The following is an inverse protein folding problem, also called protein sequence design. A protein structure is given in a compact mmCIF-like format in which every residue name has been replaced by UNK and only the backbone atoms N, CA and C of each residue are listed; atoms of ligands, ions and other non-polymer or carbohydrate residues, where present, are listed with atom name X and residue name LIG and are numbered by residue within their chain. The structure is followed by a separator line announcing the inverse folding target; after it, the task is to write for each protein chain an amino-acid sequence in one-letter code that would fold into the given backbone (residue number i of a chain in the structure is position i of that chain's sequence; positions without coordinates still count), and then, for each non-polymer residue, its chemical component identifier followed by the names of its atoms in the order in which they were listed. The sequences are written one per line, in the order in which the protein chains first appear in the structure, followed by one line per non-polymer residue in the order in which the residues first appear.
data_IF_193519431034
#
_entry.id   IF_193519431034
#
_cell.length_a   1.000
_cell.length_b   1.000
_cell.length_c   1.000
_cell.angle_alpha   90.00
_cell.angle_beta   90.00
_cell.angle_gamma   90.00
#
_symmetry.space_group_name_H-M   'P 1'
#
loop_
_entity.id
_entity.type
_entity.pdbx_description
1 polymer ?
#
# COMPACT_ATOMS: atom_id res chain seq x y z
N UNK A 1 -9.63 -7.07 -20.72
CA UNK A 1 -8.27 -6.57 -20.04
C UNK A 1 -8.49 -4.88 -19.46
N UNK A 2 -7.47 -4.72 -18.42
CA UNK A 2 -7.08 -3.46 -18.04
C UNK A 2 -5.62 -3.46 -17.34
N UNK A 3 -4.92 -2.85 -17.96
CA UNK A 3 -3.62 -1.89 -17.61
C UNK A 3 -3.60 -2.19 -16.08
N UNK A 4 -2.45 -2.60 -15.35
CA UNK A 4 -2.38 -2.16 -13.78
C UNK A 4 -1.82 -1.03 -14.36
N UNK A 5 -2.27 0.40 -13.18
CA UNK A 5 -1.96 1.84 -13.70
C UNK A 5 -0.66 2.12 -12.87
N UNK A 6 -0.17 0.78 -12.06
CA UNK A 6 0.86 1.03 -11.21
C UNK A 6 2.09 0.13 -11.73
N UNK A 7 2.28 -0.41 -12.87
CA UNK A 7 3.23 -1.03 -13.55
C UNK A 7 3.01 -2.58 -13.24
N UNK A 8 3.67 -3.59 -13.46
CA UNK A 8 4.05 -4.65 -13.64
C UNK A 8 4.59 -5.57 -12.46
N UNK A 9 5.51 -4.39 -11.49
CA UNK A 9 6.35 -5.00 -10.25
C UNK A 9 5.40 -5.76 -8.85
N UNK A 10 6.07 -6.81 -8.55
CA UNK A 10 5.25 -7.12 -7.24
C UNK A 10 6.06 -6.71 -5.88
N UNK A 11 5.76 -6.39 -4.41
CA UNK A 11 6.23 -6.04 -3.42
C UNK A 11 4.74 -6.58 -2.47
N UNK A 12 5.71 -6.28 -1.19
CA UNK A 12 5.37 -6.44 0.17
C UNK A 12 4.85 -8.08 0.73
N UNK A 13 4.54 -8.05 2.10
CA UNK A 13 3.80 -9.23 2.62
C UNK A 13 3.13 -10.24 1.70
N UNK A 14 2.57 -11.35 1.85
CA UNK A 14 1.64 -12.05 1.45
C UNK A 14 0.32 -12.29 2.37
N UNK A 15 -0.67 -12.11 1.41
CA UNK A 15 -1.93 -12.30 2.61
C UNK A 15 -1.94 -13.77 2.68
N UNK A 16 -2.08 -13.89 4.67
CA UNK A 16 -2.50 -15.37 4.94
C UNK A 16 -4.24 -15.70 5.36
N UNK A 17 -4.67 -16.69 5.32
CA UNK A 17 -5.79 -17.63 5.03
C UNK A 17 -6.04 -16.76 6.36
N UNK A 18 -5.58 -16.85 7.54
CA UNK A 18 -5.99 -16.64 8.77
C UNK A 18 -6.50 -14.73 8.89
N UNK A 19 -6.22 -13.80 7.97
CA UNK A 19 -6.21 -12.61 7.85
C UNK A 19 -6.99 -11.95 6.69
N UNK A 20 -7.62 -13.00 6.23
CA UNK A 20 -8.81 -12.59 5.15
C UNK A 20 -9.77 -12.25 5.16
N UNK A 21 -9.85 -10.64 5.02
CA UNK A 21 -10.72 -9.73 5.24
C UNK A 21 -11.80 -9.23 3.83
N UNK A 22 -12.68 -8.15 4.19
CA UNK A 22 -13.04 -7.37 3.06
C UNK A 22 -11.94 -6.42 2.19
N UNK A 23 -10.97 -6.63 2.78
CA UNK A 23 -9.47 -5.66 2.53
C UNK A 23 -8.52 -6.39 1.68
N UNK A 24 -8.47 -7.71 2.18
CA UNK A 24 -8.05 -8.88 1.37
C UNK A 24 -8.66 -9.98 1.32
N UNK A 25 -9.14 -10.87 -0.02
CA UNK A 25 -9.68 -11.94 -0.10
C UNK A 25 -9.15 -13.11 -0.23
N UNK A 26 -7.30 -13.40 -0.82
CA UNK A 26 -6.78 -14.26 -1.19
C UNK A 26 -5.46 -14.47 -0.83
N UNK A 27 -4.63 -15.30 -0.83
CA UNK A 27 -3.29 -15.36 -0.70
C UNK A 27 -2.65 -14.87 -2.02
N UNK A 28 -2.60 -13.43 -2.08
CA UNK A 28 -1.37 -12.71 -3.06
C UNK A 28 -0.91 -11.67 -2.16
N UNK A 29 0.50 -11.03 -2.85
CA UNK A 29 1.12 -10.18 -2.38
C UNK A 29 0.16 -8.71 -2.28
N UNK A 30 0.28 -7.96 -1.16
CA UNK A 30 -0.39 -6.51 -1.23
C UNK A 30 -0.18 -5.81 -2.20
N UNK A 31 1.00 -5.80 -3.32
CA UNK A 31 1.26 -5.00 -4.59
C UNK A 31 1.65 -6.35 -5.36
N UNK A 32 0.27 -7.05 -6.18
CA UNK A 32 0.76 -8.09 -7.09
C UNK A 32 1.08 -7.81 -8.33
N UNK A 33 1.49 -6.50 -8.85
CA UNK A 33 1.90 -6.38 -10.09
C UNK A 33 1.62 -6.94 -11.80
N UNK A 34 0.16 -7.31 -11.21
CA UNK A 34 -0.96 -8.19 -12.43
C UNK A 34 -1.77 -7.12 -13.19
N UNK A 35 -2.10 -7.53 -14.05
CA UNK A 35 -3.78 -6.64 -14.79
C UNK A 35 -4.81 -7.20 -14.24
N UNK A 36 -6.12 -6.78 -14.88
CA UNK A 36 -7.29 -7.23 -14.06
C UNK A 36 -7.63 -8.89 -14.91
N UNK A 37 -7.16 -9.20 -15.75
CA UNK A 37 -7.36 -10.00 -16.88
C UNK A 37 -6.28 -11.03 -16.35
N UNK A 38 -4.94 -11.11 -16.01
CA UNK A 38 -4.11 -11.95 -15.23
C UNK A 38 -4.82 -12.43 -14.35
N UNK A 39 -5.10 -11.16 -13.14
CA UNK A 39 -5.47 -11.70 -11.99
C UNK A 39 -6.51 -12.99 -12.21
N UNK A 40 -7.77 -12.79 -13.13
CA UNK A 40 -8.78 -13.17 -13.55
C UNK A 40 -8.04 -14.73 -13.82
N UNK A 41 -7.55 -14.99 -14.42
CA UNK A 41 -6.90 -16.39 -15.06
C UNK A 41 -6.22 -16.75 -13.83
N UNK A 42 -5.49 -16.18 -12.86
CA UNK A 42 -4.70 -16.50 -11.61
C UNK A 42 -6.00 -17.40 -10.40
N UNK A 43 -6.78 -16.43 -10.77
CA UNK A 43 -7.78 -16.94 -9.67
C UNK A 43 -8.85 -17.97 -10.30
N UNK A 44 -9.19 -17.95 -11.12
CA UNK A 44 -9.76 -18.86 -11.99
C UNK A 44 -9.59 -19.82 -12.22
N UNK A 45 -8.10 -20.29 -11.83
CA UNK A 45 -7.18 -21.33 -11.72
C UNK A 45 -6.66 -22.31 -10.68
N UNK A 46 -6.10 -21.06 -9.65
CA UNK A 46 -5.68 -21.32 -8.52
C UNK A 46 -7.00 -21.33 -7.14
N UNK A 47 -7.60 -20.64 -7.28
CA UNK A 47 -8.48 -20.33 -6.15
C UNK A 47 -9.97 -20.83 -6.17
N UNK A 48 -10.99 -20.63 -7.70
CA UNK A 48 -12.06 -20.96 -7.91
C UNK A 48 -12.52 -22.50 -8.02
N UNK A 49 -11.73 -23.29 -8.39
CA UNK A 49 -11.90 -24.54 -7.98
C UNK A 49 -11.82 -25.30 -6.64
N UNK A 50 -11.34 -24.65 -5.52
CA UNK A 50 -11.70 -24.78 -4.47
C UNK A 50 -13.25 -24.04 -3.91
N UNK A 51 -13.03 -22.34 -4.26
CA UNK A 51 -14.60 -21.75 -3.72
C UNK A 51 -15.58 -21.91 -3.87
N UNK A 52 -15.66 -22.52 -5.19
CA UNK A 52 -16.75 -22.51 -6.57
C UNK A 52 -16.91 -24.00 -7.30
N UNK A 53 -16.04 -25.00 -6.76
CA UNK A 53 -16.49 -25.93 -7.62
C UNK A 53 -15.78 -26.43 -8.41
N UNK A 54 -15.19 -25.48 -9.71
CA UNK A 54 -14.51 -25.12 -10.55
C UNK A 54 -14.06 -23.85 -11.31
N UNK A 55 -13.24 -23.94 -12.16
CA UNK A 55 -13.13 -22.68 -12.63
C UNK A 55 -14.47 -22.25 -13.83
N UNK A 56 -14.37 -21.08 -14.00
CA UNK A 56 -15.53 -21.17 -15.45
C UNK A 56 -14.90 -20.73 -16.14
N UNK A 57 -15.78 -20.73 -17.67
CA UNK A 57 -15.51 -20.25 -18.54
C UNK A 57 -15.00 -19.10 -18.94
N UNK A 58 -13.20 -18.70 -19.37
CA UNK A 58 -12.96 -17.37 -19.06
C UNK A 58 -12.64 -16.93 -20.32
N UNK A 59 -12.53 -15.91 -20.82
CA UNK A 59 -12.20 -15.18 -22.44
C UNK A 59 -11.50 -13.94 -21.55
N UNK A 60 -10.47 -13.55 -22.13
CA UNK A 60 -9.63 -12.32 -22.04
C UNK A 60 -8.98 -12.06 -23.26
N UNK A 61 -9.49 -10.62 -23.65
CA UNK A 61 -9.25 -9.74 -24.24
C UNK A 61 -8.42 -9.11 -23.62
N UNK A 62 -7.15 -9.23 -24.36
CA UNK A 62 -5.69 -8.42 -24.16
C UNK A 62 -5.73 -7.06 -24.44
N UNK A 63 -4.92 -6.47 -23.59
CA UNK A 63 -4.65 -4.98 -24.04
C UNK A 63 -3.41 -4.92 -25.14
N UNK A 64 -3.85 -4.14 -25.69
CA UNK A 64 -2.76 -3.77 -27.19
C UNK A 64 -1.68 -2.84 -26.64
N UNK A 65 -0.23 -2.81 -27.01
CA UNK A 65 0.99 -2.25 -26.50
C UNK A 65 1.17 -1.98 -24.89
N UNK A 66 0.27 -2.29 -24.51
CA UNK A 66 0.94 -2.53 -22.83
C UNK A 66 1.76 -3.47 -22.39
N UNK A 67 2.88 -2.72 -21.61
CA UNK A 67 4.28 -3.28 -21.21
C UNK A 67 3.81 -3.63 -19.78
N UNK A 68 5.00 -4.08 -18.86
CA UNK A 68 5.07 -4.62 -17.24
C UNK A 68 5.56 -3.12 -17.18
N UNK A 69 6.33 -2.51 -17.36
CA UNK A 69 7.44 -1.62 -17.15
C UNK A 69 6.40 -0.38 -17.27
N UNK A 70 5.44 -0.35 -17.69
CA UNK A 70 4.40 1.05 -18.24
C UNK A 70 3.63 1.30 -16.69
N UNK A 71 3.23 2.67 -16.42
CA UNK A 71 2.44 3.18 -15.57
C UNK A 71 0.92 4.08 -16.18
N UNK A 72 0.22 4.45 -15.35
CA UNK A 72 -0.68 4.85 -16.34
C UNK A 72 -0.64 5.93 -16.92
N UNK A 73 0.69 7.01 -16.29
CA UNK A 73 1.45 8.05 -17.41
C UNK A 73 1.75 7.86 -18.82
N UNK A 74 2.23 6.79 -18.76
CA UNK A 74 2.76 5.89 -19.55
C UNK A 74 1.70 5.52 -21.05
N UNK A 75 0.42 5.95 -20.74
CA UNK A 75 -0.96 5.42 -21.81
C UNK A 75 -1.39 6.78 -22.17
N UNK A 76 -2.35 6.27 -23.38
CA UNK A 76 -3.23 7.29 -24.11
C UNK A 76 -4.47 7.22 -23.13
N UNK A 77 -4.91 6.57 -22.18
CA UNK A 77 -5.88 6.76 -21.84
C UNK A 77 -6.24 7.66 -20.23
N UNK A 78 -7.52 8.62 -20.52
CA UNK A 78 -7.65 9.30 -19.38
C UNK A 78 -7.97 8.73 -17.99
N UNK A 79 -7.11 9.45 -17.17
CA UNK A 79 -7.44 8.71 -15.93
C UNK A 79 -8.68 8.79 -15.19
N UNK A 80 -9.53 7.69 -14.76
CA UNK A 80 -10.77 7.60 -14.58
C UNK A 80 -11.00 7.68 -12.74
N UNK A 81 -11.16 8.33 -12.04
CA UNK A 81 -10.60 7.90 -10.78
C UNK A 81 -11.50 6.88 -9.78
N UNK A 82 -11.07 5.65 -9.40
CA UNK A 82 -11.74 4.43 -9.18
C UNK A 82 -12.21 5.11 -8.19
N UNK A 83 -12.21 6.13 -6.82
CA UNK A 83 -12.63 6.54 -5.55
C UNK A 83 -12.03 7.98 -5.55
N UNK A 84 -12.76 8.48 -4.38
CA UNK A 84 -12.76 10.21 -4.61
C UNK A 84 -11.44 10.48 -4.00
N UNK A 85 -11.17 9.51 -3.23
CA UNK A 85 -9.53 9.50 -2.70
C UNK A 85 -8.33 9.02 -3.63
N UNK A 86 -8.38 8.83 -4.96
CA UNK A 86 -7.21 8.10 -5.65
C UNK A 86 -7.79 9.41 -6.83
N UNK A 87 -7.46 10.41 -6.49
CA UNK A 87 -7.44 11.56 -7.46
C UNK A 87 -6.47 11.89 -8.79
N UNK A 88 -5.41 11.09 -8.84
CA UNK A 88 -4.31 11.10 -9.51
C UNK A 88 -4.13 9.74 -9.60
N UNK A 89 -3.21 9.23 -10.67
CA UNK A 89 -2.21 8.33 -11.15
C UNK A 89 -1.37 8.21 -10.19
N UNK A 90 -0.84 9.03 -9.55
CA UNK A 90 0.75 9.56 -8.54
C UNK A 90 0.04 8.54 -7.20
N UNK A 91 -1.14 9.41 -6.96
CA UNK A 91 -2.17 8.46 -5.56
C UNK A 91 -2.50 7.08 -5.76
N UNK A 92 -2.53 6.58 -6.62
CA UNK A 92 -2.76 5.56 -7.11
C UNK A 92 -0.98 4.43 -7.04
N UNK A 93 0.09 5.48 -7.25
CA UNK A 93 1.45 4.45 -7.57
C UNK A 93 1.64 4.51 -5.81
N UNK A 94 1.51 5.76 -4.88
CA UNK A 94 1.81 5.83 -3.54
C UNK A 94 0.86 4.35 -2.67
N UNK A 95 -0.24 4.40 -3.18
CA UNK A 95 -1.65 3.89 -2.05
C UNK A 95 -0.99 2.30 -1.97
N UNK A 96 -0.33 1.64 -2.38
CA UNK A 96 0.56 0.05 -2.29
C UNK A 96 0.57 0.07 -0.92
N UNK A 97 1.59 1.34 -0.59
CA UNK A 97 2.39 1.47 1.09
C UNK A 97 1.70 2.29 1.96
N UNK A 98 1.33 3.31 1.32
CA UNK A 98 0.71 4.70 2.35
C UNK A 98 -0.81 3.90 2.76
N UNK A 99 -1.61 2.76 2.53
CA UNK A 99 -2.66 2.81 2.83
C UNK A 99 -2.19 2.03 4.34
N UNK A 100 -1.49 1.17 4.66
CA UNK A 100 -0.72 0.54 5.79
C UNK A 100 -1.26 1.91 6.59
N UNK A 101 -0.67 3.48 6.76
CA UNK A 101 -1.17 4.29 7.85
C UNK A 101 -2.96 4.41 7.79
N UNK A 102 -3.58 3.47 7.29
CA UNK A 102 -5.05 3.10 8.01
C UNK A 102 -4.96 2.66 9.16
N UNK A 103 -3.95 1.53 9.22
CA UNK A 103 -3.37 0.77 10.38
C UNK A 103 -2.99 1.90 11.84
N UNK A 104 -2.76 3.13 11.49
CA UNK A 104 -2.16 4.18 12.54
C UNK A 104 -3.37 5.34 13.32
N UNK A 105 -3.46 5.27 14.53
CA UNK A 105 -4.16 5.50 14.83
C UNK A 105 -4.33 7.00 14.78
N UNK A 106 -2.65 7.65 15.30
CA UNK A 106 -1.95 8.75 15.37
C UNK A 106 -1.87 9.53 14.57
N UNK A 107 -1.96 9.13 12.91
CA UNK A 107 -1.41 9.76 11.85
C UNK A 107 -2.78 9.37 10.51
N UNK A 108 -2.60 10.61 9.66
CA UNK A 108 -3.71 10.29 8.75
C UNK A 108 -3.12 10.24 7.39
N UNK A 109 -4.08 9.39 7.30
CA UNK A 109 -3.40 9.52 5.49
C UNK A 109 -3.37 10.75 4.03
N UNK A 110 -3.79 11.19 4.84
CA UNK A 110 -4.76 12.65 4.19
C UNK A 110 -5.60 12.59 3.29
N UNK A 111 -6.50 11.88 3.70
CA UNK A 111 -7.83 11.58 3.57
C UNK A 111 -8.46 12.94 3.86
N UNK A 112 -9.43 13.76 3.04
CA UNK A 112 -9.71 15.09 3.63
C UNK A 112 -8.97 16.09 2.80
N UNK A 113 -7.67 16.16 2.25
CA UNK A 113 -6.90 16.68 1.48
C UNK A 113 -7.20 17.16 0.16
N UNK A 114 -6.43 17.70 -0.53
CA UNK A 114 -6.17 17.80 -1.89
C UNK A 114 -5.52 16.56 -2.70
N UNK A 115 -4.18 15.68 -1.42
CA UNK A 115 -3.75 14.77 -1.61
C UNK A 115 -3.67 13.72 -0.32
N UNK A 116 -4.79 13.01 -0.77
CA UNK A 116 -4.86 11.72 0.05
C UNK A 116 -4.02 10.72 -0.37
N UNK A 117 -3.20 10.17 0.40
CA UNK A 117 -2.35 9.30 0.52
C UNK A 117 -1.15 9.39 0.01
N UNK A 118 -0.89 10.74 -0.48
CA UNK A 118 0.33 11.08 -0.77
C UNK A 118 1.15 13.03 0.51
N UNK A 119 0.03 12.95 1.06
CA UNK A 119 -0.01 13.61 2.65
C UNK A 119 0.02 12.35 3.82
N UNK A 120 1.03 12.57 4.29
CA UNK A 120 0.94 11.59 5.56
C UNK A 120 1.47 12.31 7.24
N UNK A 121 0.60 12.49 7.73
CA UNK A 121 1.13 13.16 9.33
C UNK A 121 0.12 13.23 10.36
N UNK A 122 0.76 13.02 11.60
CA UNK A 122 -0.15 13.64 12.92
C UNK A 122 -0.31 14.89 13.37
N UNK A 123 -0.47 15.09 14.43
CA UNK A 123 -1.14 16.42 14.94
C UNK A 123 0.08 17.33 15.48
N UNK A 124 0.31 18.57 14.96
CA UNK A 124 1.42 19.06 14.99
C UNK A 124 2.19 19.46 16.33
N UNK A 125 1.68 18.94 17.22
CA UNK A 125 1.82 19.42 18.80
C UNK A 125 2.69 17.75 18.75
N UNK A 126 2.44 17.02 18.09
CA UNK A 126 2.98 15.30 18.54
C UNK A 126 3.79 14.94 17.59
N UNK A 127 3.94 15.31 16.19
CA UNK A 127 4.49 15.00 14.92
C UNK A 127 5.54 16.44 14.49
N UNK A 128 6.21 16.36 13.83
CA UNK A 128 7.49 17.58 13.70
C UNK A 128 8.21 16.92 12.00
N UNK A 129 8.39 17.96 11.14
CA UNK A 129 8.90 18.18 10.01
C UNK A 129 10.37 17.41 10.00
N UNK A 130 11.03 16.95 11.29
CA UNK A 130 12.30 15.98 11.47
C UNK A 130 11.95 14.77 10.83
N UNK A 131 10.70 14.47 10.91
CA UNK A 131 10.27 12.76 9.96
C UNK A 131 10.89 13.03 8.78
N UNK A 132 10.38 14.40 7.78
CA UNK A 132 11.12 14.30 6.32
C UNK A 132 12.58 14.10 6.51
N UNK A 133 13.40 14.77 7.42
CA UNK A 133 14.74 15.00 7.17
C UNK A 133 15.45 13.31 7.66
N UNK A 134 14.59 12.47 8.26
CA UNK A 134 15.00 11.40 9.00
C UNK A 134 15.05 10.59 7.54
N UNK A 135 13.59 10.30 6.92
CA UNK A 135 13.17 9.71 5.56
C UNK A 135 14.01 10.03 4.24
N UNK A 136 14.63 11.13 4.03
CA UNK A 136 15.54 11.74 3.21
C UNK A 136 17.11 11.00 3.73
N UNK A 137 17.39 11.08 4.49
CA UNK A 137 18.53 10.69 5.25
C UNK A 137 19.00 8.92 4.58
N UNK A 138 18.08 8.52 4.73
CA UNK A 138 17.69 7.22 4.17
C UNK A 138 18.01 6.95 3.31
N UNK A 139 17.95 7.90 2.11
CA UNK A 139 17.89 7.66 0.63
C UNK A 139 17.33 7.10 -0.35
N UNK A 140 16.09 7.00 0.50
CA UNK A 140 15.34 5.69 -0.72
C UNK A 140 14.91 5.63 -2.03
N UNK A 141 15.46 4.55 -2.91
CA UNK A 141 15.12 4.85 -4.77
C UNK A 141 13.71 5.31 -5.10
N UNK A 142 14.07 6.32 -5.70
CA UNK A 142 13.37 7.30 -6.73
C UNK A 142 11.82 8.03 -5.45
N UNK A 143 12.40 8.00 -4.31
CA UNK A 143 11.60 9.22 -3.71
C UNK A 143 12.32 9.97 -2.65
N UNK A 144 11.59 11.04 -2.67
CA UNK A 144 11.95 12.32 -1.86
C UNK A 144 10.76 12.41 -0.99
N UNK A 145 11.31 13.48 0.35
CA UNK A 145 9.96 13.67 1.19
C UNK A 145 10.44 15.45 1.65
N UNK A 146 9.10 15.99 0.81
CA UNK A 146 8.65 17.26 1.36
C UNK A 146 8.26 17.47 2.85
N UNK A 147 8.47 18.61 3.40
CA UNK A 147 7.96 18.85 4.81
C UNK A 147 6.11 19.41 4.63
N UNK A 148 5.28 18.80 5.26
CA UNK A 148 4.24 19.38 5.01
C UNK A 148 3.20 19.72 6.18
N UNK A 149 2.66 21.11 6.35
CA UNK A 149 1.61 20.56 6.91
C UNK A 149 0.17 21.26 6.49
N UNK A 150 -0.98 20.65 7.00
CA UNK A 150 -2.24 20.06 6.70
C UNK A 150 -3.01 19.91 7.52
N UNK A 151 -4.84 20.49 7.02
CA UNK A 151 -5.89 20.34 7.81
C UNK A 151 -6.71 19.60 7.18
N UNK A 152 -7.07 17.89 7.83
CA UNK A 152 -7.86 16.96 6.79
C UNK A 152 -9.18 17.73 7.35
N UNK A 153 -10.10 17.81 6.00
CA UNK A 153 -11.51 17.98 5.97
C UNK A 153 -12.52 17.08 6.96
N UNK A 154 -12.05 15.76 6.15
CA UNK A 154 -12.43 14.67 6.31
C UNK A 154 -11.02 13.62 7.11
N UNK A 155 -11.43 13.14 7.93
CA UNK A 155 -10.15 12.34 8.89
C UNK A 155 -11.00 11.14 8.58
N UNK A 156 -11.63 10.58 7.92
CA UNK A 156 -12.29 9.25 7.75
C UNK A 156 -12.66 8.46 9.00
N UNK A 157 -11.66 7.81 9.66
CA UNK A 157 -12.13 6.92 10.90
C UNK A 157 -11.04 7.45 11.93
N UNK A 158 -10.87 8.84 11.91
CA UNK A 158 -9.76 9.48 13.06
C UNK A 158 -10.68 10.48 13.21
N UNK A 159 -11.22 10.57 13.75
CA UNK A 159 -11.91 11.73 13.97
C UNK A 159 -11.24 12.94 15.01
N UNK A 160 -10.62 12.65 15.86
CA UNK A 160 -9.33 13.85 16.49
C UNK A 160 -8.84 14.23 15.59
N UNK A 161 -7.97 13.96 14.46
CA UNK A 161 -7.45 14.49 13.36
C UNK A 161 -8.14 15.43 12.28
N UNK A 162 -9.28 15.50 12.68
CA UNK A 162 -10.10 15.97 11.75
C UNK A 162 -10.45 17.63 11.98
N UNK A 163 -10.04 18.64 11.14
CA UNK A 163 -9.68 20.21 11.08
C UNK A 163 -8.92 20.42 11.91
N UNK A 164 -7.98 19.81 12.62
CA UNK A 164 -6.58 20.04 13.82
C UNK A 164 -5.43 19.96 12.33
N UNK A 165 -4.59 20.76 12.69
CA UNK A 165 -3.03 21.13 12.30
C UNK A 165 -2.77 19.48 12.48
N UNK A 166 -2.40 18.82 10.90
CA UNK A 166 -1.40 17.92 11.17
C UNK A 166 0.43 18.10 10.41
N UNK A 167 1.36 18.02 11.04
CA UNK A 167 2.41 18.14 10.75
C UNK A 167 3.04 16.66 10.22
N UNK A 168 3.91 16.52 8.99
CA UNK A 168 4.44 15.47 8.15
C UNK A 168 5.30 15.66 7.39
N UNK A 169 4.63 14.94 6.25
CA UNK A 169 5.52 14.90 4.72
C UNK A 169 4.56 14.37 3.85
N UNK A 170 4.96 15.15 2.87
CA UNK A 170 4.21 14.84 1.47
C UNK A 170 5.52 14.21 0.90
N UNK A 171 4.63 12.82 -0.09
CA UNK A 171 5.38 11.92 -0.35
C UNK A 171 5.56 12.22 -2.13
N UNK A 172 6.61 12.63 -2.71
CA UNK A 172 7.12 12.99 -3.97
C UNK A 172 8.16 11.40 -4.72
N UNK A 173 7.48 11.07 -5.56
CA UNK A 173 8.15 10.03 -6.38
C UNK A 173 8.58 10.72 -7.86
N UNK A 174 10.01 10.61 -7.56
CA UNK A 174 11.12 11.27 -8.43
C UNK A 174 11.54 9.89 -9.75
N UNK A 175 11.44 9.41 -9.53
CA UNK A 175 11.46 7.81 -10.37
C UNK A 175 10.41 7.20 -9.90
N UNK A 176 10.02 6.55 -11.07
CA UNK A 176 9.02 5.73 -10.61
C UNK A 176 9.67 3.78 -11.06
N UNK A 177 10.31 4.22 -12.07
CA UNK A 177 11.37 3.00 -12.20
C UNK A 177 11.84 2.17 -10.81
N UNK A 178 12.38 2.87 -10.43
CA UNK A 178 12.90 2.96 -8.69
C UNK A 178 12.14 2.72 -7.46
N UNK A 179 11.25 3.39 -7.88
CA UNK A 179 10.20 3.59 -6.30
C UNK A 179 9.72 2.50 -5.79
N UNK A 180 10.09 2.03 -4.77
CA UNK A 180 8.91 0.81 -4.33
C UNK A 180 7.99 1.44 -3.04
N UNK A 181 6.50 1.48 -3.13
CA UNK A 181 5.95 1.95 -2.84
C UNK A 181 5.51 1.20 -1.34
N UNK A 182 5.94 -0.49 -1.26
CA UNK A 182 5.71 -0.85 0.29
C UNK A 182 6.87 -0.36 1.42
N UNK A 183 8.61 -0.93 0.64
CA UNK A 183 9.94 -0.18 1.68
C UNK A 183 9.53 1.35 1.96
N UNK A 184 8.86 2.23 1.16
CA UNK A 184 8.72 3.53 1.56
C UNK A 184 7.85 3.96 2.60
N UNK A 185 6.85 2.91 2.52
CA UNK A 185 5.85 2.63 3.81
C UNK A 185 6.70 2.31 5.49
N UNK A 186 6.88 1.38 4.78
CA UNK A 186 8.07 0.27 5.99
C UNK A 186 8.77 1.78 6.60
N UNK A 187 9.96 2.33 5.81
CA UNK A 187 10.77 3.06 6.50
C UNK A 187 9.51 4.20 7.00
N UNK A 188 8.80 4.43 6.42
CA UNK A 188 8.03 6.10 7.18
C UNK A 188 7.34 5.38 8.35
N UNK A 189 6.62 3.90 8.68
CA UNK A 189 6.09 3.64 9.72
C UNK A 189 7.56 3.42 10.91
N UNK A 190 8.82 2.60 10.65
CA UNK A 190 9.89 2.85 11.29
C UNK A 190 10.38 3.77 11.73
N UNK A 191 10.41 5.05 11.03
CA UNK A 191 10.55 6.87 11.78
C UNK A 191 9.35 7.30 12.42
N UNK A 192 7.98 6.84 11.85
CA UNK A 192 6.87 7.37 12.61
C UNK A 192 6.90 6.77 14.15
N UNK A 193 7.31 4.84 14.23
CA UNK A 193 7.31 4.47 15.92
C UNK A 193 8.19 5.25 16.94
N UNK A 194 9.27 6.48 16.16
CA UNK A 194 9.71 6.75 16.89
C UNK A 194 9.29 8.02 17.92
N UNK A 195 8.44 8.27 17.15
CA UNK A 195 7.59 9.84 18.05
C UNK A 195 6.78 9.23 19.32
N UNK A 196 6.52 9.73 20.67
CA UNK A 196 5.76 9.10 21.17
C UNK A 196 4.06 8.69 21.38
N UNK A 197 3.65 10.16 20.57
CA UNK A 197 2.36 9.67 20.32
C UNK A 197 1.99 8.47 19.39
N UNK A 198 2.76 7.88 18.80
CA UNK A 198 2.49 6.94 17.53
C UNK A 198 1.82 5.66 18.38
N UNK A 199 0.33 5.57 17.59
CA UNK A 199 0.00 4.53 18.13
C UNK A 199 -0.91 3.57 16.94
N UNK A 200 -1.00 2.23 16.64
CA UNK A 200 -1.82 1.10 16.01
C UNK A 200 -2.95 1.24 16.61
N UNK A 201 -4.15 1.22 15.20
CA UNK A 201 -5.38 1.64 15.31
C UNK A 201 -5.39 0.20 15.99
N UNK A 202 -6.72 -0.45 16.80
CA UNK A 202 -7.45 -1.09 17.10
C UNK A 202 -8.85 -1.13 17.22
N UNK A 203 -9.30 -2.29 16.32
CA UNK A 203 -10.84 -2.44 16.07
C UNK A 203 -11.42 -2.94 17.35
N UNK A 204 -12.66 -2.38 18.25
CA UNK A 204 -13.20 -3.34 19.07
C UNK A 204 -14.28 -4.20 18.75
N UNK A 205 -14.83 -4.45 17.22
CA UNK A 205 -15.46 -5.49 16.73
C UNK A 205 -14.64 -6.79 16.07
N UNK A 206 -13.37 -6.86 16.53
CA UNK A 206 -13.52 -7.79 15.91
C UNK A 206 -11.63 -8.28 17.00
N UNK A 207 -11.89 -8.40 18.45
CA UNK A 207 -11.34 -9.24 20.01
C UNK A 207 -10.04 -9.69 19.14
N UNK A 208 -9.92 -10.99 18.02
CA UNK A 208 -9.24 -11.29 17.67
C UNK A 208 -7.88 -10.95 16.71
N UNK A 209 -8.40 -10.40 15.88
CA UNK A 209 -7.50 -9.47 15.21
C UNK A 209 -7.61 -7.86 15.24
N UNK A 210 -7.55 -7.74 15.95
CA UNK A 210 -7.77 -5.83 16.72
C UNK A 210 -7.05 -4.91 16.38
N UNK A 211 -5.72 -4.70 15.60
CA UNK A 211 -4.98 -4.32 14.57
C UNK A 211 -5.52 -4.75 13.47
N UNK A 212 -5.55 -2.94 12.91
CA UNK A 212 -6.12 -2.95 11.49
C UNK A 212 -4.88 -3.32 10.66
N UNK A 213 -3.40 -2.36 10.48
CA UNK A 213 -2.25 -3.04 9.68
C UNK A 213 -2.58 -4.77 9.57
N UNK A 214 -2.61 -5.51 10.25
CA UNK A 214 -2.29 -6.73 10.44
C UNK A 214 -3.30 -7.46 9.51
N UNK A 215 -4.88 -6.73 9.34
CA UNK A 215 -5.31 -6.90 8.52
C UNK A 215 -5.11 -6.44 6.73
N UNK A 216 -4.31 -5.36 6.64
CA UNK A 216 -3.83 -4.71 5.61
C UNK A 216 -3.05 -5.67 5.01
N UNK A 217 -1.73 -6.11 6.02
CA UNK A 217 -0.57 -7.00 5.53
C UNK A 217 -0.52 -8.55 5.55
N UNK A 218 -1.92 -8.97 5.92
CA UNK A 218 -2.12 -10.08 6.20
C UNK A 218 -1.54 -11.11 7.18
N UNK A 219 -1.02 -10.52 8.15
CA UNK A 219 -0.19 -10.66 9.56
C UNK A 219 0.19 -9.92 10.12
N UNK A 220 0.61 -10.65 11.37
CA UNK A 220 0.62 -9.14 12.35
C UNK A 220 2.61 -9.11 12.57
N UNK A 221 3.30 -9.90 11.42
CA UNK A 221 4.30 -9.75 11.52
C UNK A 221 5.19 -8.31 11.44
N UNK A 222 4.42 -7.31 10.45
CA UNK A 222 4.97 -6.11 10.39
C UNK A 222 5.08 -5.38 11.29
N UNK A 223 3.62 -5.08 12.16
CA UNK A 223 3.41 -4.82 13.59
C UNK A 223 4.63 -5.13 14.63
N UNK A 224 4.95 -6.42 14.62
CA UNK A 224 5.61 -6.97 15.85
C UNK A 224 6.95 -6.93 15.38
N UNK A 225 7.46 -6.76 14.54
CA UNK A 225 8.89 -6.72 13.86
C UNK A 225 9.03 -4.91 14.36
N UNK A 226 8.05 -4.06 13.93
CA UNK A 226 8.28 -2.32 13.82
C UNK A 226 8.35 -2.04 15.53
N UNK A 227 7.71 -2.78 16.32
CA UNK A 227 7.24 -2.84 17.72
C UNK A 227 8.63 -3.08 18.49
N UNK A 228 9.18 -4.11 17.51
CA UNK A 228 10.57 -5.00 18.24
C UNK A 228 11.44 -3.76 18.30
N UNK A 229 11.41 -2.57 17.25
CA UNK A 229 12.78 -2.02 16.83
C UNK A 229 13.31 -2.26 15.38
N UNK A 230 13.12 -3.49 14.65
CA UNK A 230 13.61 -3.64 13.35
C UNK A 230 13.53 -2.92 12.34
N UNK A 231 15.08 -2.55 11.65
CA UNK A 231 14.82 -1.89 10.66
C UNK A 231 14.35 -2.18 9.34
N UNK A 232 14.17 -0.96 8.40
CA UNK A 232 13.42 -1.76 7.20
C UNK A 232 13.84 -2.59 6.51
N UNK A 233 15.05 -3.31 6.69
CA UNK A 233 15.76 -3.97 5.68
C UNK A 233 15.36 -5.58 6.38
N UNK A 234 15.53 -5.65 7.64
CA UNK A 234 14.98 -6.96 8.46
C UNK A 234 13.21 -7.13 8.19
N UNK A 235 12.82 -6.30 8.03
CA UNK A 235 11.27 -5.99 8.10
C UNK A 235 10.68 -6.20 6.73
N UNK A 236 11.40 -5.87 5.36
CA UNK A 236 11.29 -6.09 4.03
C UNK A 236 11.57 -7.50 3.65
N UNK A 237 12.90 -7.74 4.44
CA UNK A 237 13.74 -8.95 3.97
C UNK A 237 12.86 -10.16 4.36
N UNK A 238 11.95 -9.85 5.18
CA UNK A 238 11.26 -11.68 6.19
C UNK A 238 10.19 -11.73 4.99
N UNK A 239 10.33 -11.31 4.17
CA UNK A 239 9.17 -11.69 3.16
C UNK A 239 9.43 -11.82 1.55
N UNK A 240 10.96 -11.86 1.79
CA UNK A 240 11.34 -12.03 0.03
C UNK A 240 11.25 -13.37 -0.13
N UNK A 241 10.88 -14.63 0.72
CA UNK A 241 10.83 -15.58 -0.09
C UNK A 241 9.28 -16.03 -0.68
N UNK A 242 8.02 -14.96 0.15
CA UNK A 242 7.10 -15.23 -0.21
C UNK A 242 6.61 -14.21 -1.26
N UNK A 243 8.04 -12.89 -1.50
CA UNK A 243 7.25 -12.36 -3.00
C UNK A 243 8.08 -13.53 -4.16
N UNK A 244 9.26 -13.61 -4.02
CA UNK A 244 9.86 -15.18 -4.90
C UNK A 244 8.83 -16.06 -5.65
N UNK A 245 8.44 -16.42 -4.18
CA UNK A 245 7.31 -17.53 -4.73
C UNK A 245 5.90 -17.19 -5.02
N UNK A 246 5.67 -16.27 -5.22
CA UNK A 246 4.58 -15.33 -5.74
C UNK A 246 4.84 -14.81 -7.65
N UNK A 247 6.11 -14.49 -7.69
CA UNK A 247 6.52 -13.83 -8.78
C UNK A 247 6.61 -15.49 -9.57
N UNK A 248 6.83 -16.72 -8.84
CA UNK A 248 7.03 -17.83 -10.06
C UNK A 248 5.82 -18.35 -10.18
N UNK A 249 4.40 -18.41 -8.87
CA UNK A 249 3.26 -18.40 -9.22
C UNK A 249 2.35 -17.78 -10.35
N UNK A 250 2.78 -16.36 -10.49
CA UNK A 250 1.85 -15.50 -10.87
C UNK A 250 2.19 -15.68 -12.88
N UNK A 251 3.47 -16.27 -12.86
CA UNK A 251 4.39 -16.48 -14.10
C UNK A 251 3.51 -16.85 -14.97
N UNK A 252 2.49 -18.27 -15.24
CA UNK A 252 1.75 -18.67 -16.34
C UNK A 252 0.80 -18.14 -16.42
N UNK A 253 -0.03 -17.06 -15.02
CA UNK A 253 -0.88 -16.44 -15.74
C UNK A 253 -0.76 -14.83 -16.66
N UNK A 254 0.48 -14.42 -16.91
CA UNK A 254 0.89 -13.04 -17.34
C UNK A 254 0.63 -13.39 -18.76
N UNK A 255 0.30 -11.88 -19.43
CA UNK A 255 0.21 -12.06 -20.73
C UNK A 255 1.29 -10.93 -21.42
N UNK A 256 1.68 -10.38 -20.45
CA UNK A 256 2.66 -9.03 -21.59
C UNK A 256 3.56 -9.41 -20.72
#
# INVERSE_FOLDING_TARGET
DRPNPIGGRAYGPMMTPSYTSGVGKKEILQQHGMTVGELARLFNTEFLPADAGGPVDLQVVACRHWKRDKFAADTDAPWVMPSPNMPTPDTALVYPGTCLFEGVASITEGRGTTRPFELIGGLADDFDYHWGDRLNARNLPGVEFREAYFSPTSAGQKPALLGKLCAGVEIRVVNRALFDPIRTAVAMLVEARRYPAFAWRRDSWDAVRPYWVDKLTGSPRLRIMIDAGADVEEVVGAWAEELAAFEAQRTPYLLY
#
